data_IF_787234564825
#
_entry.id   IF_787234564825
#
_cell.length_a   1.000
_cell.length_b   1.000
_cell.length_c   1.000
_cell.angle_alpha   90.00
_cell.angle_beta   90.00
_cell.angle_gamma   90.00
#
_symmetry.space_group_name_H-M   'P 1'
#
loop_
_entity.id
_entity.type
_entity.pdbx_description
1 polymer ?
#
# COMPACT_ATOMS: atom_id res chain seq x y z
N UNK A 1 11.79 19.37 -19.73
CA UNK A 1 10.58 18.73 -19.42
C UNK A 1 10.97 17.74 -18.23
N UNK A 2 10.48 19.03 -17.68
CA UNK A 2 10.79 17.88 -15.92
C UNK A 2 9.82 17.24 -16.06
N UNK A 3 10.86 15.87 -15.22
CA UNK A 3 10.32 15.06 -14.54
C UNK A 3 9.98 15.27 -13.48
N UNK A 4 8.69 15.33 -12.55
CA UNK A 4 8.33 15.57 -11.48
C UNK A 4 8.21 13.67 -10.94
N UNK A 5 8.98 13.64 -9.81
CA UNK A 5 9.47 12.45 -8.92
C UNK A 5 8.03 12.64 -8.08
N UNK A 6 7.69 12.10 -7.84
CA UNK A 6 6.25 11.28 -6.70
C UNK A 6 6.86 11.23 -6.16
N UNK A 7 6.77 11.36 -4.48
CA UNK A 7 7.23 10.92 -3.86
C UNK A 7 6.28 10.43 -2.97
N UNK A 8 6.52 9.25 -3.13
CA UNK A 8 5.76 8.18 -2.95
C UNK A 8 6.91 7.68 -1.09
N UNK A 9 5.96 8.56 -0.09
CA UNK A 9 7.13 8.78 1.42
C UNK A 9 6.24 7.73 1.88
N UNK A 10 6.98 6.27 2.45
CA UNK A 10 7.44 5.77 3.45
C UNK A 10 6.03 4.84 4.49
N UNK A 11 6.21 3.74 4.27
CA UNK A 11 6.37 2.67 5.57
C UNK A 11 5.87 3.15 6.83
N UNK A 12 4.42 2.95 6.88
CA UNK A 12 3.39 2.38 8.15
C UNK A 12 2.95 0.92 8.45
N UNK A 13 4.14 0.57 9.30
CA UNK A 13 4.58 -0.84 9.73
C UNK A 13 3.24 -0.52 11.38
N UNK A 14 2.18 -0.61 11.24
CA UNK A 14 1.18 -0.16 12.44
C UNK A 14 0.76 -1.63 13.13
N UNK A 15 2.35 -1.81 13.95
CA UNK A 15 1.91 -2.56 14.92
C UNK A 15 1.14 -1.91 16.51
N UNK A 16 0.43 -1.98 16.25
CA UNK A 16 -0.36 -2.07 17.65
C UNK A 16 -1.01 -3.05 18.48
N UNK A 17 -0.87 -3.22 19.61
CA UNK A 17 -0.69 -4.24 20.66
C UNK A 17 -2.04 -5.21 21.63
N UNK A 18 -1.49 -5.70 21.98
CA UNK A 18 -2.30 -6.56 22.90
C UNK A 18 -4.03 -6.78 23.15
N UNK A 19 -3.32 -8.43 23.08
CA UNK A 19 -4.73 -8.92 23.41
C UNK A 19 -3.99 -10.04 23.73
N UNK A 20 -3.71 -10.65 24.47
CA UNK A 20 -3.68 -11.53 25.61
C UNK A 20 -3.58 -13.14 24.96
N UNK A 21 -3.21 -13.61 23.64
CA UNK A 21 -3.00 -14.96 23.07
C UNK A 21 -1.98 -14.95 22.48
N UNK A 22 -0.32 -14.46 23.25
CA UNK A 22 0.65 -14.72 22.21
C UNK A 22 0.65 -16.57 21.91
N UNK A 23 0.35 -16.61 20.27
CA UNK A 23 0.73 -17.89 19.45
C UNK A 23 2.15 -17.53 19.79
N UNK A 24 2.98 -18.29 20.16
CA UNK A 24 4.51 -18.24 19.77
C UNK A 24 4.89 -18.55 18.49
N UNK A 25 4.85 -16.86 17.70
CA UNK A 25 5.59 -16.57 16.21
C UNK A 25 6.97 -17.76 16.63
N UNK A 26 7.54 -18.77 15.74
CA UNK A 26 8.35 -19.53 15.77
C UNK A 26 9.56 -17.95 15.40
N UNK A 27 10.93 -18.32 16.21
CA UNK A 27 12.00 -17.31 15.76
C UNK A 27 12.44 -16.53 14.29
N UNK A 28 11.69 -15.62 13.65
CA UNK A 28 12.39 -15.48 12.27
C UNK A 28 13.36 -15.89 11.82
N UNK A 29 13.70 -17.03 10.71
CA UNK A 29 15.00 -17.41 10.19
C UNK A 29 15.69 -16.35 10.06
N UNK A 30 17.23 -16.61 10.11
CA UNK A 30 17.95 -15.71 9.88
C UNK A 30 18.50 -15.78 8.38
N UNK A 31 17.87 -14.44 7.46
CA UNK A 31 17.89 -14.56 6.26
C UNK A 31 19.56 -14.15 5.31
N UNK A 32 20.26 -15.19 6.02
CA UNK A 32 21.58 -15.07 5.41
C UNK A 32 21.79 -15.02 3.73
N UNK A 33 22.26 -14.40 3.09
CA UNK A 33 22.17 -14.71 1.76
C UNK A 33 21.09 -13.77 0.61
N UNK A 34 20.02 -13.57 1.35
CA UNK A 34 19.28 -12.94 0.17
C UNK A 34 19.40 -12.19 -0.45
N UNK A 35 19.30 -12.03 -2.01
CA UNK A 35 19.71 -11.28 -3.07
C UNK A 35 18.29 -10.75 -3.74
N UNK A 36 17.98 -9.67 -3.84
CA UNK A 36 16.84 -9.49 -4.31
C UNK A 36 16.41 -10.22 -6.42
N UNK A 37 15.77 -10.77 -6.77
CA UNK A 37 15.89 -11.16 -7.80
C UNK A 37 14.67 -10.55 -8.53
N UNK A 38 14.94 -8.80 -9.43
CA UNK A 38 14.36 -8.61 -10.10
C UNK A 38 13.97 -9.02 -11.54
N UNK A 39 12.93 -8.63 -11.75
CA UNK A 39 12.76 -9.05 -14.05
C UNK A 39 12.52 -8.28 -14.58
N UNK A 40 13.62 -8.98 -15.64
CA UNK A 40 14.74 -8.50 -16.34
C UNK A 40 13.73 -7.25 -17.71
N UNK A 41 12.28 -7.18 -17.48
CA UNK A 41 11.35 -6.58 -17.89
C UNK A 41 10.80 -5.12 -17.23
N UNK A 42 11.09 -5.73 -16.15
CA UNK A 42 9.68 -5.24 -14.84
C UNK A 42 8.90 -5.67 -15.01
N UNK A 43 8.27 -6.21 -15.55
CA UNK A 43 7.10 -7.15 -15.82
C UNK A 43 6.88 -8.19 -14.28
N UNK A 44 6.01 -7.65 -13.80
CA UNK A 44 5.53 -8.76 -12.39
C UNK A 44 4.35 -9.68 -12.68
N UNK A 45 4.17 -11.03 -12.24
CA UNK A 45 3.03 -12.18 -11.82
C UNK A 45 2.32 -11.38 -11.35
N UNK A 46 1.37 -10.47 -11.34
CA UNK A 46 0.24 -10.22 -10.31
C UNK A 46 -0.75 -11.32 -10.21
N UNK A 47 -1.08 -11.90 -10.96
CA UNK A 47 -1.91 -12.97 -11.20
C UNK A 47 -2.32 -13.85 -9.74
N UNK A 48 -3.92 -13.71 -8.80
CA UNK A 48 -3.80 -14.60 -7.65
C UNK A 48 -3.75 -15.59 -7.84
N UNK A 49 -3.26 -16.18 -7.25
CA UNK A 49 -3.00 -18.09 -7.74
C UNK A 49 -3.90 -19.08 -6.50
N UNK A 50 -4.39 -17.78 -5.67
CA UNK A 50 -5.19 -18.45 -4.16
C UNK A 50 -3.93 -18.36 -2.83
N UNK A 51 -4.51 -18.90 -1.91
CA UNK A 51 -3.47 -19.26 -0.74
C UNK A 51 -3.33 -20.51 -0.77
N UNK A 52 -1.65 -21.10 -0.48
CA UNK A 52 -1.26 -21.95 -0.03
C UNK A 52 -0.79 -22.00 1.37
N UNK A 53 -1.38 -23.82 1.92
CA UNK A 53 -0.91 -23.93 2.84
C UNK A 53 0.23 -24.08 3.61
N UNK A 54 1.39 -24.35 3.20
CA UNK A 54 2.55 -24.92 3.49
C UNK A 54 3.83 -23.84 3.26
N UNK A 55 3.03 -22.54 3.45
CA UNK A 55 4.22 -21.24 3.11
C UNK A 55 3.51 -19.85 3.61
N UNK A 56 4.43 -18.94 3.95
CA UNK A 56 3.76 -17.92 4.59
C UNK A 56 2.71 -17.19 3.12
N UNK A 57 1.39 -16.89 3.77
CA UNK A 57 0.77 -16.11 2.42
C UNK A 57 1.06 -14.44 3.43
N UNK A 58 1.63 -13.65 2.29
CA UNK A 58 1.63 -12.44 2.60
C UNK A 58 0.29 -11.28 2.17
N UNK A 59 -0.27 -10.90 2.61
CA UNK A 59 -0.80 -9.81 2.31
C UNK A 59 -0.43 -8.40 2.00
N UNK A 60 -0.10 -8.12 0.43
CA UNK A 60 -0.09 -6.53 0.83
C UNK A 60 -1.86 -5.62 0.30
N UNK A 61 -1.61 -4.47 1.25
CA UNK A 61 -2.37 -3.65 1.32
C UNK A 61 -2.08 -2.14 1.15
N UNK A 62 -2.62 -1.83 0.03
CA UNK A 62 -2.14 -0.67 -0.35
C UNK A 62 -3.17 0.26 -0.08
N UNK A 63 -2.43 1.65 0.87
CA UNK A 63 -3.22 2.44 1.21
C UNK A 63 -2.91 4.10 1.26
N UNK A 64 -3.47 5.03 1.16
CA UNK A 64 -3.04 6.13 1.64
C UNK A 64 -3.65 6.59 3.04
N UNK A 65 -3.39 7.74 3.54
CA UNK A 65 -4.02 8.06 4.84
C UNK A 65 -4.13 9.95 4.51
N UNK A 66 -5.38 10.00 4.32
CA UNK A 66 -5.58 11.31 4.33
C UNK A 66 -6.41 11.98 4.79
N UNK A 67 -5.66 13.11 5.89
CA UNK A 67 -5.95 13.90 7.23
C UNK A 67 -7.27 14.58 6.53
N UNK A 68 -8.66 14.63 7.07
CA UNK A 68 -9.90 15.05 7.01
C UNK A 68 -9.84 16.13 7.54
N UNK A 69 -8.18 17.71 7.62
CA UNK A 69 -7.71 18.53 8.29
C UNK A 69 -7.05 18.15 9.13
N UNK A 70 -6.00 19.19 9.27
CA UNK A 70 -4.63 18.69 10.22
C UNK A 70 -3.81 19.73 10.46
N UNK A 71 -2.91 20.20 9.30
CA UNK A 71 -2.35 21.11 9.18
C UNK A 71 -2.66 22.54 8.08
N UNK A 72 -3.50 21.48 7.29
CA UNK A 72 -4.19 21.93 6.04
C UNK A 72 -5.94 21.86 6.12
N UNK A 73 -6.64 22.44 5.53
CA UNK A 73 -8.55 22.38 5.87
C UNK A 73 -8.62 21.35 4.92
N UNK A 74 -9.66 20.65 5.34
CA UNK A 74 -10.01 19.30 3.73
C UNK A 74 -9.74 19.88 2.52
N UNK A 75 -10.69 21.08 2.07
CA UNK A 75 -10.45 21.83 0.89
C UNK A 75 -9.49 22.17 0.19
N UNK A 76 -8.40 22.26 1.18
CA UNK A 76 -6.88 23.05 0.10
C UNK A 76 -6.08 21.20 0.41
N UNK A 77 -6.29 20.58 0.93
CA UNK A 77 -5.90 18.87 1.11
C UNK A 77 -6.51 18.56 -0.08
N UNK A 78 -7.31 18.42 -0.62
CA UNK A 78 -8.55 18.00 -1.57
C UNK A 78 -7.93 18.58 -3.12
N UNK A 79 -7.88 19.19 -2.75
CA UNK A 79 -7.18 20.26 -4.38
C UNK A 79 -5.85 20.18 -4.27
N UNK A 80 -5.05 20.25 -3.41
CA UNK A 80 -3.25 19.98 -3.56
C UNK A 80 -2.62 18.77 -3.64
N UNK A 81 -3.72 17.84 -3.42
CA UNK A 81 -3.34 15.91 -3.37
C UNK A 81 -4.08 15.49 -3.31
N UNK A 82 -5.27 15.24 -2.30
CA UNK A 82 -5.93 14.06 -2.46
C UNK A 82 -6.67 13.72 -3.87
N UNK A 83 -7.38 14.97 -4.83
CA UNK A 83 -7.72 14.61 -5.88
C UNK A 83 -6.74 13.94 -6.51
N UNK A 84 -5.83 14.25 -6.88
CA UNK A 84 -4.60 13.69 -7.42
C UNK A 84 -3.86 12.09 -6.96
N UNK A 85 -4.07 11.93 -5.81
CA UNK A 85 -3.96 10.93 -5.26
C UNK A 85 -4.90 9.85 -5.75
N UNK A 86 -6.46 10.07 -5.74
CA UNK A 86 -7.36 9.31 -6.55
C UNK A 86 -7.09 9.18 -7.89
N UNK A 87 -7.14 10.01 -8.47
CA UNK A 87 -7.01 10.16 -9.81
C UNK A 87 -5.69 9.17 -10.40
N UNK A 88 -5.09 8.89 -9.75
CA UNK A 88 -3.59 8.16 -10.02
C UNK A 88 -3.73 6.74 -10.07
N UNK A 89 -4.18 6.37 -8.72
CA UNK A 89 -4.57 5.38 -8.09
C UNK A 89 -5.70 4.63 -9.12
N UNK A 90 -7.07 5.29 -9.77
CA UNK A 90 -8.17 4.75 -10.64
C UNK A 90 -7.56 4.01 -11.64
N UNK A 91 -6.62 5.14 -12.24
CA UNK A 91 -5.71 4.81 -13.64
C UNK A 91 -4.77 3.97 -13.44
N UNK A 92 -3.92 3.84 -11.98
CA UNK A 92 -3.20 2.26 -11.92
C UNK A 92 -4.16 1.00 -11.83
N UNK A 93 -5.23 0.80 -10.84
CA UNK A 93 -5.93 0.04 -10.84
C UNK A 93 -7.33 -0.64 -11.88
N UNK A 94 -6.90 0.31 -12.70
CA UNK A 94 -7.89 0.17 -14.47
C UNK A 94 -7.08 -0.63 -14.99
N UNK A 95 -5.62 0.29 -15.15
CA UNK A 95 -4.44 -0.86 -16.08
C UNK A 95 -4.42 -2.50 -15.54
N UNK A 96 -4.77 -2.84 -14.49
CA UNK A 96 -4.24 -4.42 -13.54
C UNK A 96 -5.57 -4.68 -13.07
N UNK A 97 -6.19 -5.65 -13.50
CA UNK A 97 -7.66 -5.72 -12.01
C UNK A 97 -6.76 -6.74 -11.09
N UNK A 98 -5.61 -7.23 -10.87
CA UNK A 98 -5.53 -7.76 -9.66
C UNK A 98 -4.94 -6.80 -8.33
N UNK A 99 -4.30 -5.53 -8.75
CA UNK A 99 -4.25 -4.59 -8.47
C UNK A 99 -5.68 -4.38 -7.39
N UNK A 100 -5.22 -4.21 -6.17
CA UNK A 100 -5.99 -3.55 -4.73
C UNK A 100 -5.21 -2.29 -4.15
N UNK A 101 -6.63 -1.50 -3.56
CA UNK A 101 -6.43 -0.05 -2.89
C UNK A 101 -7.43 0.06 -1.74
N UNK A 102 -7.28 0.27 -0.62
CA UNK A 102 -8.04 0.40 0.39
C UNK A 102 -8.06 2.05 0.47
N UNK A 103 -9.39 2.66 0.37
CA UNK A 103 -9.53 3.56 0.82
C UNK A 103 -10.48 4.17 1.67
N UNK A 104 -10.49 4.90 3.32
CA UNK A 104 -10.72 5.16 4.11
C UNK A 104 -12.03 6.42 4.13
N UNK A 105 -11.30 7.75 3.80
CA UNK A 105 -11.86 8.83 4.25
C UNK A 105 -13.07 9.54 3.43
N UNK A 106 -13.96 9.20 4.05
CA UNK A 106 -15.19 9.72 3.16
C UNK A 106 -15.30 11.10 2.70
N UNK A 107 -14.87 12.18 4.06
CA UNK A 107 -14.86 13.42 3.41
C UNK A 107 -14.21 13.80 2.35
N UNK A 108 -13.36 12.88 1.69
CA UNK A 108 -12.74 13.39 0.45
C UNK A 108 -13.54 12.70 -0.85
N UNK A 109 -13.85 11.57 -0.41
CA UNK A 109 -14.29 10.42 -1.76
C UNK A 109 -15.86 11.18 -1.92
N UNK A 110 -16.40 11.99 -1.41
CA UNK A 110 -17.95 12.32 -1.84
C UNK A 110 -17.99 13.65 -2.45
N UNK A 111 -16.39 14.18 -2.53
CA UNK A 111 -16.09 15.37 -2.87
C UNK A 111 -16.32 14.95 -4.70
#
# INVERSE_FOLDING_TARGET
MLSALVPAVLVAMLLQGTDSAVHKTPPLRECDGWTPRYPVNAAYNTTFHGYADDVVNVHLIPHTHDDAGWLLTVDEYFTEQVDYILDTVLVELHKNPDRRFMYVEQAFLRR
#
